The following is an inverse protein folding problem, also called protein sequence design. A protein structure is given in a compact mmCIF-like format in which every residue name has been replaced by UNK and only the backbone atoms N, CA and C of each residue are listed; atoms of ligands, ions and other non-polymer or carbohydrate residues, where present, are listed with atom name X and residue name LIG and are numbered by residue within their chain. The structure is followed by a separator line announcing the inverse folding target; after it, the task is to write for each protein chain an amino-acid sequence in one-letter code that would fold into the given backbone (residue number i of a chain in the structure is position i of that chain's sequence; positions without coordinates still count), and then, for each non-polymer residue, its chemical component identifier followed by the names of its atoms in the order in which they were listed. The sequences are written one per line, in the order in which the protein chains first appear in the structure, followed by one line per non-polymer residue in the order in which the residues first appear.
data_IF_440163124271
#
_entry.id   IF_440163124271
#
_cell.length_a   1.000
_cell.length_b   1.000
_cell.length_c   1.000
_cell.angle_alpha   90.00
_cell.angle_beta   90.00
_cell.angle_gamma   90.00
#
_symmetry.space_group_name_H-M   'P 1'
#
loop_
_entity.id
_entity.type
_entity.pdbx_description
1 polymer ?
#
# COMPACT_ATOMS: atom_id res chain seq x y z
N UNK A 1 21.71 -62.99 -48.11
CA UNK A 1 22.07 -61.85 -48.57
C UNK A 1 21.84 -60.11 -48.72
N UNK A 2 21.73 -59.69 -47.23
CA UNK A 2 22.74 -58.20 -47.08
C UNK A 2 22.26 -57.52 -47.89
N UNK A 3 21.79 -56.23 -47.47
CA UNK A 3 21.69 -55.56 -46.03
C UNK A 3 21.97 -53.89 -46.36
N UNK A 4 21.14 -52.99 -45.54
CA UNK A 4 21.50 -51.98 -45.32
C UNK A 4 20.57 -50.53 -46.21
N UNK A 5 19.90 -49.52 -44.93
CA UNK A 5 19.62 -48.29 -45.15
C UNK A 5 18.44 -47.49 -45.27
N UNK A 6 17.68 -47.45 -44.45
CA UNK A 6 16.74 -46.29 -44.39
C UNK A 6 17.40 -45.35 -43.53
N UNK A 7 17.65 -44.32 -44.20
CA UNK A 7 17.96 -42.93 -44.01
C UNK A 7 16.67 -42.10 -43.27
N UNK A 8 16.98 -41.66 -41.82
CA UNK A 8 16.24 -40.53 -41.34
C UNK A 8 16.79 -39.26 -41.47
N UNK A 9 15.09 -38.64 -42.20
CA UNK A 9 15.23 -37.01 -42.82
C UNK A 9 14.57 -36.57 -41.19
N UNK A 10 15.53 -35.99 -40.56
CA UNK A 10 15.02 -34.94 -39.46
C UNK A 10 14.74 -33.74 -39.72
N UNK A 11 13.51 -33.78 -40.32
CA UNK A 11 12.87 -31.99 -40.70
C UNK A 11 12.83 -31.12 -38.97
N UNK A 12 13.85 -30.18 -39.12
CA UNK A 12 13.50 -29.10 -38.51
C UNK A 12 12.22 -28.20 -38.15
N UNK A 13 11.63 -28.68 -37.27
CA UNK A 13 10.86 -27.44 -37.22
C UNK A 13 11.02 -25.88 -36.74
N UNK A 14 12.01 -25.12 -38.04
CA UNK A 14 11.96 -24.12 -36.74
C UNK A 14 10.83 -23.13 -36.69
N UNK A 15 10.56 -23.06 -35.40
CA UNK A 15 9.23 -21.88 -35.02
C UNK A 15 9.64 -21.05 -35.70
N UNK A 16 8.86 -20.60 -36.17
CA UNK A 16 8.07 -19.13 -36.97
C UNK A 16 8.07 -17.97 -35.59
N UNK A 17 8.75 -17.44 -34.93
CA UNK A 17 7.90 -16.18 -33.88
C UNK A 17 7.54 -15.11 -34.73
N UNK A 18 6.47 -15.30 -34.71
CA UNK A 18 5.07 -14.41 -35.44
C UNK A 18 5.58 -13.23 -34.98
N UNK A 19 5.82 -12.14 -35.94
CA UNK A 19 6.51 -10.69 -36.35
C UNK A 19 5.73 -10.37 -35.42
N UNK A 20 4.52 -10.06 -34.98
CA UNK A 20 3.57 -9.78 -33.56
C UNK A 20 4.02 -9.89 -32.47
N UNK A 21 4.37 -11.34 -32.75
CA UNK A 21 5.02 -11.18 -31.06
C UNK A 21 5.93 -10.64 -30.93
N UNK A 22 7.10 -10.15 -31.90
CA UNK A 22 8.17 -9.51 -31.67
C UNK A 22 7.46 -7.69 -31.28
N UNK A 23 6.48 -7.36 -32.27
CA UNK A 23 6.27 -6.22 -31.86
C UNK A 23 5.90 -6.26 -30.28
N UNK A 24 4.78 -6.71 -29.94
CA UNK A 24 4.44 -7.12 -28.37
C UNK A 24 5.77 -7.06 -27.49
N UNK A 25 6.56 -7.85 -27.74
CA UNK A 25 7.70 -7.59 -26.98
C UNK A 25 8.63 -6.23 -27.05
N UNK A 26 8.61 -5.82 -27.78
CA UNK A 26 9.39 -4.37 -28.05
C UNK A 26 8.49 -3.38 -27.36
N UNK A 27 7.36 -3.23 -27.30
CA UNK A 27 5.89 -2.21 -26.98
C UNK A 27 6.11 -2.99 -25.11
N UNK A 28 6.80 -3.77 -24.86
CA UNK A 28 6.52 -4.09 -23.53
C UNK A 28 8.03 -3.91 -22.77
N UNK A 29 9.10 -4.07 -23.41
CA UNK A 29 10.19 -3.42 -23.43
C UNK A 29 10.00 -2.04 -23.17
N UNK A 30 9.68 -1.29 -24.24
CA UNK A 30 9.48 -0.10 -23.70
C UNK A 30 8.70 0.51 -22.77
N UNK A 31 7.89 -0.17 -22.51
CA UNK A 31 6.55 0.14 -21.37
C UNK A 31 7.80 -0.22 -20.13
N UNK A 32 8.57 -1.22 -19.68
CA UNK A 32 9.03 -1.29 -18.83
C UNK A 32 10.46 -0.63 -18.49
N UNK A 33 11.26 0.27 -19.58
CA UNK A 33 12.36 1.28 -19.68
C UNK A 33 11.82 2.29 -19.03
N UNK A 34 10.17 2.72 -19.40
CA UNK A 34 9.35 3.75 -19.09
C UNK A 34 9.42 3.63 -17.51
N UNK A 35 8.53 2.54 -17.80
CA UNK A 35 8.16 2.03 -16.47
C UNK A 35 9.36 2.06 -14.92
N UNK A 36 10.48 1.56 -15.12
CA UNK A 36 11.90 2.11 -14.34
C UNK A 36 12.22 2.99 -14.38
N UNK A 37 12.25 4.33 -15.63
CA UNK A 37 12.65 5.11 -15.65
C UNK A 37 11.72 6.29 -14.48
N UNK A 38 10.50 5.81 -14.63
CA UNK A 38 9.71 6.39 -14.05
C UNK A 38 9.68 6.09 -12.40
N UNK A 39 10.05 5.08 -11.96
CA UNK A 39 10.12 4.23 -10.80
C UNK A 39 11.56 4.26 -9.98
N UNK A 40 12.40 4.75 -10.69
CA UNK A 40 13.74 4.59 -10.42
C UNK A 40 14.28 5.71 -10.16
N UNK A 41 13.96 6.97 -10.60
CA UNK A 41 14.36 8.24 -10.53
C UNK A 41 13.40 9.22 -9.87
N UNK A 42 12.99 8.99 -8.63
CA UNK A 42 13.02 9.87 -7.58
C UNK A 42 13.87 9.32 -6.51
N UNK A 43 14.58 10.78 -5.50
CA UNK A 43 15.54 10.59 -4.59
C UNK A 43 17.09 10.22 -4.63
N UNK A 44 17.51 11.18 -5.33
CA UNK A 44 19.19 11.89 -5.22
C UNK A 44 18.35 13.56 -5.29
N UNK A 45 18.14 14.10 -4.13
CA UNK A 45 18.16 15.22 -3.92
C UNK A 45 17.55 15.64 -2.69
N UNK A 46 17.73 14.24 -1.38
CA UNK A 46 17.00 14.67 -0.10
C UNK A 46 18.18 13.77 1.11
N UNK A 47 19.41 13.22 0.46
CA UNK A 47 19.91 12.48 1.41
C UNK A 47 21.60 12.85 1.47
N UNK A 48 21.81 14.21 1.18
CA UNK A 48 23.30 14.26 1.27
C UNK A 48 23.22 15.95 1.93
N UNK A 49 22.40 16.04 2.83
CA UNK A 49 22.43 17.57 3.33
C UNK A 49 22.24 17.16 5.00
N UNK A 50 23.07 15.49 5.68
CA UNK A 50 23.16 15.06 7.19
C UNK A 50 24.71 14.75 7.16
N UNK A 51 25.55 15.59 6.97
CA UNK A 51 26.89 15.37 7.97
C UNK A 51 27.38 16.41 7.25
N UNK A 52 27.49 17.30 8.46
CA UNK A 52 28.46 17.95 9.39
C UNK A 52 28.76 19.23 8.96
N UNK A 53 28.73 20.23 10.26
CA UNK A 53 29.40 21.66 9.32
C UNK A 53 28.62 23.16 9.55
N UNK A 54 28.36 23.74 10.15
CA UNK A 54 28.04 24.95 10.32
C UNK A 54 29.59 25.99 9.14
N UNK A 55 28.94 26.87 8.89
CA UNK A 55 27.73 28.15 8.89
C UNK A 55 26.97 28.64 8.01
N UNK A 56 25.81 28.99 8.02
CA UNK A 56 24.76 30.12 7.30
C UNK A 56 24.82 30.19 6.00
N UNK A 57 24.12 29.59 5.26
CA UNK A 57 23.64 30.05 3.75
C UNK A 57 21.95 29.77 4.24
N UNK A 58 21.22 30.58 4.22
CA UNK A 58 19.64 30.62 3.83
C UNK A 58 19.47 30.12 2.63
N UNK A 59 18.55 28.29 2.78
CA UNK A 59 18.04 27.87 2.11
C UNK A 59 17.00 28.48 0.85
N UNK A 60 17.14 29.01 0.13
CA UNK A 60 15.79 29.61 -0.54
C UNK A 60 14.71 28.74 -0.34
N UNK A 61 13.61 29.27 0.32
CA UNK A 61 12.64 28.43 -0.29
C UNK A 61 12.08 28.53 -1.39
N UNK A 62 11.34 27.46 -2.45
CA UNK A 62 10.10 27.81 -3.09
C UNK A 62 9.62 28.95 -2.98
N UNK A 63 9.75 29.92 -3.18
CA UNK A 63 9.01 31.11 -2.69
C UNK A 63 7.97 30.64 -4.22
N UNK A 64 6.65 30.65 -3.79
CA UNK A 64 5.53 30.81 -4.90
C UNK A 64 5.95 32.51 -5.76
N UNK A 65 5.82 31.93 -7.12
CA UNK A 65 6.03 32.90 -7.80
C UNK A 65 6.22 34.76 -7.39
N UNK A 66 6.29 34.96 -6.57
CA UNK A 66 5.71 36.40 -6.02
C UNK A 66 6.68 37.36 -6.20
N UNK A 67 5.99 38.72 -6.30
CA UNK A 67 6.54 39.74 -6.51
C UNK A 67 7.61 39.74 -5.17
N UNK A 68 9.56 39.91 -5.54
CA UNK A 68 9.82 40.64 -3.82
C UNK A 68 9.54 41.65 -3.44
N UNK A 69 9.46 42.08 -2.03
CA UNK A 69 8.90 42.71 -1.01
C UNK A 69 9.94 44.29 -1.68
N UNK A 70 9.28 44.92 -1.23
CA UNK A 70 9.58 46.56 -2.08
C UNK A 70 10.69 46.66 -1.10
N UNK A 71 12.28 46.77 -1.19
CA UNK A 71 13.50 46.98 -0.64
C UNK A 71 13.19 48.07 0.63
N UNK A 72 13.29 48.20 2.00
CA UNK A 72 13.06 48.74 2.92
C UNK A 72 11.83 49.31 3.26
N UNK A 73 10.65 48.29 3.23
CA UNK A 73 9.75 48.80 3.54
C UNK A 73 9.66 48.85 5.13
N UNK A 74 10.57 48.78 6.11
CA UNK A 74 10.41 49.34 7.61
C UNK A 74 10.65 50.44 7.10
N UNK A 75 11.36 50.98 6.39
CA UNK A 75 11.87 52.46 6.38
C UNK A 75 10.85 53.51 5.93
N UNK A 76 10.02 53.17 4.91
CA UNK A 76 9.09 54.03 4.07
C UNK A 76 8.08 54.99 5.12
N UNK A 77 7.64 55.83 4.56
CA UNK A 77 6.70 56.94 4.91
C UNK A 77 5.75 56.57 5.65
N UNK A 78 4.61 56.86 5.75
CA UNK A 78 3.15 56.76 6.08
C UNK A 78 2.08 56.78 5.19
N UNK A 79 2.56 57.89 4.26
CA UNK A 79 1.77 58.19 2.93
C UNK A 79 2.19 56.82 1.66
N UNK A 80 3.54 56.50 2.00
CA UNK A 80 4.16 55.35 1.26
C UNK A 80 3.37 54.19 1.52
N UNK A 81 3.58 54.14 2.28
CA UNK A 81 3.31 52.59 3.18
C UNK A 81 1.21 52.69 2.87
N UNK A 82 0.57 53.69 3.04
CA UNK A 82 -1.09 53.72 3.06
C UNK A 82 -0.83 53.46 1.00
N UNK A 83 -0.40 53.93 0.27
CA UNK A 83 0.34 54.04 -1.58
C UNK A 83 0.00 52.34 -1.69
N UNK A 84 1.18 52.01 -0.93
CA UNK A 84 1.83 50.48 -1.10
C UNK A 84 0.00 49.08 -0.72
N UNK A 85 -0.36 50.01 0.54
CA UNK A 85 -1.43 48.91 0.79
C UNK A 85 -2.57 48.91 0.19
N UNK A 86 -2.89 50.19 -0.25
CA UNK A 86 -3.82 50.44 -1.40
C UNK A 86 -3.74 49.77 -2.84
N UNK A 87 -2.38 49.35 -3.04
CA UNK A 87 -1.87 48.66 -4.21
C UNK A 87 -2.18 47.08 -4.04
N UNK A 88 -1.69 47.12 -3.03
CA UNK A 88 -1.46 45.44 -2.64
C UNK A 88 -3.11 44.87 -2.45
N UNK A 89 -4.06 45.84 -1.74
CA UNK A 89 -5.42 45.64 -1.80
C UNK A 89 -6.30 45.56 -2.87
N UNK A 90 -5.16 46.03 -4.24
CA UNK A 90 -5.98 46.14 -5.25
C UNK A 90 -5.56 44.53 -6.14
N UNK A 91 -4.45 44.59 -5.88
CA UNK A 91 -3.97 43.33 -6.36
C UNK A 91 -4.71 42.08 -5.67
N UNK A 92 -5.29 42.05 -4.86
CA UNK A 92 -6.00 40.86 -3.51
C UNK A 92 -4.69 40.13 -3.00
N UNK A 93 -3.91 40.79 -2.64
CA UNK A 93 -2.64 40.37 -1.45
C UNK A 93 -2.58 40.95 -0.24
N UNK A 94 -4.14 40.53 0.34
CA UNK A 94 -4.63 40.63 1.53
C UNK A 94 -3.96 40.00 3.08
N UNK A 95 -3.30 39.31 3.09
CA UNK A 95 -2.80 38.39 3.93
C UNK A 95 -1.28 37.52 3.46
N UNK A 96 -1.07 37.78 2.18
CA UNK A 96 0.00 36.80 1.47
C UNK A 96 0.69 37.88 -0.05
N UNK A 97 1.71 37.91 -0.16
CA UNK A 97 2.37 36.76 1.04
C UNK A 97 3.64 37.74 1.89
N UNK A 98 4.09 37.29 2.51
CA UNK A 98 4.87 37.33 4.28
C UNK A 98 5.60 38.83 3.50
N UNK A 99 5.19 39.93 4.21
CA UNK A 99 5.91 41.12 4.38
C UNK A 99 5.76 41.94 2.82
N UNK A 100 4.85 41.85 2.00
CA UNK A 100 4.38 42.39 1.42
C UNK A 100 2.89 42.13 0.55
N UNK A 101 1.78 42.45 1.65
CA UNK A 101 0.68 42.06 1.54
C UNK A 101 0.14 43.56 2.13
N UNK A 102 -1.38 43.93 1.92
CA UNK A 102 -2.09 44.85 2.62
C UNK A 102 -1.96 45.21 4.37
N UNK A 103 -2.22 44.10 4.99
CA UNK A 103 -2.74 43.90 6.51
C UNK A 103 -1.49 44.31 7.26
N UNK A 104 0.17 44.31 6.72
CA UNK A 104 1.14 44.62 7.07
C UNK A 104 1.51 46.10 7.04
N UNK A 105 1.24 46.53 5.65
CA UNK A 105 1.03 47.95 5.38
C UNK A 105 0.21 48.71 6.35
N UNK A 106 -0.77 48.21 6.29
CA UNK A 106 -1.56 49.33 7.44
C UNK A 106 -1.65 49.11 8.67
N UNK A 107 -0.68 48.13 9.06
CA UNK A 107 -0.51 47.59 10.41
C UNK A 107 1.03 48.58 11.11
N UNK A 108 1.78 49.13 9.94
CA UNK A 108 2.54 49.72 10.05
C UNK A 108 2.46 51.20 10.13
N UNK A 109 1.71 51.72 9.18
CA UNK A 109 0.91 52.99 9.47
C UNK A 109 0.98 53.28 10.70
N UNK A 110 -0.85 51.87 11.30
CA UNK A 110 -0.61 52.43 12.71
C UNK A 110 0.03 52.42 14.13
N UNK A 111 0.96 51.39 13.26
CA UNK A 111 2.21 51.34 14.62
C UNK A 111 2.91 53.04 14.33
N UNK A 112 2.87 53.67 13.93
CA UNK A 112 3.63 54.88 12.90
C UNK A 112 2.71 56.25 14.02
N UNK A 113 1.38 55.70 13.33
CA UNK A 113 0.66 56.65 14.11
C UNK A 113 -1.11 55.88 14.37
N UNK A 114 -1.31 55.71 15.56
CA UNK A 114 -2.42 54.75 16.13
C UNK A 114 -3.91 55.43 15.59
N UNK A 115 -3.81 56.58 15.54
CA UNK A 115 -4.76 56.95 15.28
C UNK A 115 -5.81 57.32 13.78
N UNK A 116 -5.00 56.77 13.08
CA UNK A 116 -5.12 56.82 11.66
C UNK A 116 -5.92 56.12 11.11
N UNK A 117 -7.35 57.07 10.40
CA UNK A 117 -8.46 56.73 10.32
C UNK A 117 -8.62 55.79 9.38
N UNK A 118 -7.99 56.39 7.79
CA UNK A 118 -7.78 55.66 6.52
C UNK A 118 -7.33 53.78 6.82
N UNK A 119 -5.92 53.99 7.90
CA UNK A 119 -5.73 52.55 8.39
C UNK A 119 -6.35 51.41 8.46
N UNK A 120 -7.71 52.23 9.91
CA UNK A 120 -8.11 51.43 10.52
C UNK A 120 -9.35 50.76 9.77
N UNK A 121 -10.38 52.16 9.04
CA UNK A 121 -11.44 51.51 8.21
C UNK A 121 -11.13 50.78 7.06
N UNK A 122 -9.98 50.46 6.70
CA UNK A 122 -9.50 49.82 5.80
C UNK A 122 -9.23 48.13 5.82
N UNK A 123 -8.25 48.59 7.51
CA UNK A 123 -8.50 46.67 7.97
C UNK A 123 -9.83 46.35 8.43
N UNK A 124 -10.96 47.18 8.74
CA UNK A 124 -12.08 46.97 8.88
C UNK A 124 -13.18 46.36 7.98
N UNK A 125 -12.99 46.80 6.92
CA UNK A 125 -13.54 47.10 5.29
C UNK A 125 -13.01 45.65 4.95
N UNK A 126 -11.62 45.52 5.01
CA UNK A 126 -11.29 44.08 4.41
C UNK A 126 -10.92 43.00 5.10
N UNK A 127 -11.32 43.26 6.36
CA UNK A 127 -10.94 41.96 7.23
C UNK A 127 -11.87 40.55 6.86
N UNK A 128 -13.36 40.79 6.58
CA UNK A 128 -13.96 39.48 6.32
C UNK A 128 -13.61 38.97 4.69
N UNK A 129 -12.95 39.52 3.85
CA UNK A 129 -12.15 39.02 2.60
C UNK A 129 -10.97 38.05 3.57
N UNK A 130 -9.89 39.16 3.93
CA UNK A 130 -8.69 38.19 4.76
C UNK A 130 -8.84 37.57 5.28
N UNK A 131 -10.49 37.12 6.44
CA UNK A 131 -10.53 35.85 6.81
C UNK A 131 -10.70 34.93 6.24
N UNK A 132 -11.50 34.96 4.89
CA UNK A 132 -11.92 34.00 3.56
C UNK A 132 -10.61 33.28 3.06
N UNK A 133 -9.97 34.28 3.04
CA UNK A 133 -8.29 34.31 2.82
C UNK A 133 -7.76 32.90 3.32
N UNK A 134 -7.52 33.26 5.26
CA UNK A 134 -7.08 32.60 6.09
C UNK A 134 -7.95 31.03 6.15
N UNK A 135 -9.20 31.04 5.94
CA UNK A 135 -9.77 30.13 6.02
C UNK A 135 -9.31 28.83 4.95
N UNK A 136 -9.52 29.69 3.55
CA UNK A 136 -8.84 28.75 2.31
C UNK A 136 -7.67 28.20 2.46
N UNK A 137 -6.85 28.64 3.26
CA UNK A 137 -5.40 28.23 3.56
C UNK A 137 -5.12 27.23 4.35
N UNK A 138 -6.53 27.05 5.52
CA UNK A 138 -6.83 26.17 6.59
C UNK A 138 -7.12 24.80 5.76
N UNK A 139 -8.03 25.23 4.59
CA UNK A 139 -8.95 23.86 3.96
C UNK A 139 -7.86 23.49 2.96
N UNK A 140 -6.67 24.13 2.61
CA UNK A 140 -5.37 23.26 1.58
C UNK A 140 -4.44 23.11 2.77
N UNK A 141 -4.55 23.00 3.91
CA UNK A 141 -3.61 22.46 5.12
C UNK A 141 -1.84 22.91 5.81
N UNK A 142 -2.12 24.25 5.08
CA UNK A 142 -0.85 24.69 5.28
C UNK A 142 -1.13 25.49 6.24
N UNK A 143 -0.96 24.89 7.45
CA UNK A 143 -1.27 25.15 8.88
C UNK A 143 -0.01 25.79 9.59
N UNK A 144 0.99 26.20 8.55
CA UNK A 144 2.00 26.93 9.37
C UNK A 144 1.69 28.85 8.77
N UNK A 145 1.10 28.78 7.28
CA UNK A 145 0.87 30.18 6.71
C UNK A 145 -0.55 30.18 7.37
N UNK A 146 -2.17 29.41 7.52
CA UNK A 146 -2.52 29.88 8.08
C UNK A 146 -2.79 30.70 9.46
N UNK A 147 -1.70 29.50 10.40
CA UNK A 147 -1.13 30.50 11.90
C UNK A 147 -1.06 32.04 11.69
N UNK A 148 -0.16 32.31 10.51
CA UNK A 148 0.30 33.47 10.29
C UNK A 148 -0.41 34.52 10.06
N UNK A 149 -1.43 33.97 9.27
CA UNK A 149 -2.58 34.27 8.44
C UNK A 149 -3.73 35.08 9.81
N UNK A 150 -3.90 34.24 10.58
CA UNK A 150 -4.63 34.36 11.97
C UNK A 150 -4.06 35.11 12.62
N UNK A 151 -2.74 35.25 13.09
CA UNK A 151 -1.63 35.94 14.36
C UNK A 151 -1.87 37.69 13.29
N UNK A 152 -1.66 37.63 12.37
CA UNK A 152 -1.59 38.97 10.91
C UNK A 152 -2.87 40.03 11.61
N UNK A 153 -3.96 38.74 11.18
CA UNK A 153 -5.68 39.34 11.54
C UNK A 153 -5.95 39.89 12.81
N UNK A 154 -5.35 38.72 13.84
CA UNK A 154 -5.41 39.34 15.56
C UNK A 154 -4.76 40.55 16.22
N UNK A 155 -3.54 40.82 15.31
CA UNK A 155 -3.16 41.88 15.21
C UNK A 155 -4.01 43.18 14.88
N UNK A 156 -5.25 42.99 13.77
CA UNK A 156 -5.98 44.17 12.87
C UNK A 156 -7.43 44.62 14.03
N UNK A 157 -7.77 43.39 14.23
CA UNK A 157 -8.90 43.41 15.71
C UNK A 157 -8.83 41.95 16.11
N UNK A 158 -8.16 42.35 17.24
CA UNK A 158 -8.39 41.02 18.43
C UNK A 158 -9.63 40.50 18.81
N UNK A 159 -10.30 41.27 18.74
CA UNK A 159 -11.45 40.83 19.63
C UNK A 159 -13.01 40.43 17.96
N UNK A 160 -12.31 40.28 17.30
CA UNK A 160 -13.17 39.83 16.13
C UNK A 160 -13.45 38.48 16.69
N UNK A 161 -14.53 37.85 16.17
CA UNK A 161 -15.48 36.85 16.97
C UNK A 161 -14.69 35.89 15.39
N UNK A 162 -14.50 35.95 14.42
CA UNK A 162 -14.17 34.95 13.09
C UNK A 162 -13.17 34.29 13.66
N UNK A 163 -12.07 35.04 14.68
CA UNK A 163 -10.83 34.50 14.98
C UNK A 163 -10.85 33.30 16.10
N UNK A 164 -11.78 33.52 16.66
CA UNK A 164 -12.51 32.35 17.46
C UNK A 164 -12.63 31.12 16.26
N UNK A 165 -13.40 31.12 15.88
CA UNK A 165 -13.62 29.98 14.41
C UNK A 165 -12.89 29.76 13.59
N UNK A 166 -11.59 30.25 13.29
CA UNK A 166 -10.61 29.90 12.71
C UNK A 166 -9.50 29.75 13.29
N UNK A 167 -8.74 30.00 14.86
CA UNK A 167 -8.45 29.21 15.60
C UNK A 167 -9.15 27.83 15.48
N UNK A 168 -10.15 27.67 16.37
CA UNK A 168 -11.10 26.15 16.05
C UNK A 168 -10.88 25.36 15.56
N UNK A 169 -10.95 25.82 13.91
CA UNK A 169 -11.00 25.29 12.72
C UNK A 169 -9.57 24.55 12.30
N UNK A 170 -8.36 25.45 12.68
CA UNK A 170 -7.12 25.36 12.31
C UNK A 170 -6.80 23.70 13.51
N UNK A 171 -7.08 24.72 14.70
CA UNK A 171 -6.45 23.09 15.57
C UNK A 171 -7.14 21.65 15.43
N UNK A 172 -8.94 21.45 14.99
CA UNK A 172 -9.21 20.82 14.72
C UNK A 172 -8.65 19.89 13.57
N UNK A 173 -8.25 20.67 12.00
CA UNK A 173 -7.96 20.15 11.21
C UNK A 173 -6.44 19.65 11.49
N UNK A 174 -5.33 20.35 12.36
CA UNK A 174 -4.19 19.83 12.71
C UNK A 174 -4.22 18.21 13.55
N UNK A 175 -5.00 18.30 14.33
CA UNK A 175 -5.49 17.21 15.50
C UNK A 175 -6.06 15.77 14.57
N UNK A 176 -6.07 16.36 13.49
CA UNK A 176 -6.85 15.14 12.63
C UNK A 176 -5.78 14.16 12.17
N UNK A 177 -4.75 15.28 11.25
CA UNK A 177 -3.63 15.44 10.65
C UNK A 177 -2.70 14.24 11.52
N UNK A 178 -2.05 14.89 13.28
CA UNK A 178 -1.90 14.26 13.80
C UNK A 178 -2.37 12.86 14.51
N UNK A 179 -3.23 12.53 14.63
CA UNK A 179 -4.34 11.17 14.47
C UNK A 179 -3.78 10.29 13.39
N UNK A 180 -3.87 11.03 11.73
CA UNK A 180 -3.89 9.71 11.47
C UNK A 180 -1.78 9.36 10.93
N UNK A 181 -1.38 10.51 11.29
CA UNK A 181 0.46 10.08 11.33
C UNK A 181 0.33 9.18 12.68
N UNK A 182 -0.26 9.83 13.82
CA UNK A 182 -0.10 8.49 15.14
C UNK A 182 -0.64 7.42 14.53
N UNK A 183 -1.57 6.88 14.40
CA UNK A 183 -2.22 5.69 13.56
C UNK A 183 -1.37 5.12 12.39
N UNK A 184 -0.64 5.60 11.64
CA UNK A 184 0.02 5.11 10.52
C UNK A 184 1.94 4.75 11.08
N UNK A 185 2.25 5.64 12.38
CA UNK A 185 3.36 5.06 13.34
C UNK A 185 2.92 3.93 13.33
N UNK A 186 1.45 3.52 14.99
CA UNK A 186 0.86 2.10 14.90
C UNK A 186 0.49 1.55 14.03
N UNK A 187 0.38 1.10 13.49
CA UNK A 187 0.36 0.19 12.02
C UNK A 187 1.81 0.05 11.41
N UNK A 188 2.92 0.88 11.44
CA UNK A 188 4.12 0.77 11.30
C UNK A 188 4.76 -0.20 12.41
N UNK A 189 4.43 0.15 13.52
CA UNK A 189 5.40 -0.74 14.44
C UNK A 189 4.41 -2.25 14.68
N UNK A 190 3.39 -2.50 14.10
CA UNK A 190 2.59 -3.73 14.41
C UNK A 190 3.30 -4.56 13.04
N UNK A 191 3.23 -3.96 11.83
CA UNK A 191 3.94 -4.12 10.58
C UNK A 191 5.46 -4.80 11.26
N UNK A 192 6.00 -4.31 11.90
CA UNK A 192 7.26 -4.55 12.23
C UNK A 192 7.41 -5.64 13.35
N UNK A 193 6.42 -5.38 14.30
CA UNK A 193 6.42 -6.95 15.29
C UNK A 193 6.07 -7.88 14.31
N UNK A 194 5.08 -7.77 13.68
CA UNK A 194 4.77 -9.28 12.57
C UNK A 194 5.83 -9.60 12.05
N UNK A 195 6.69 -8.84 11.20
CA UNK A 195 7.37 -9.43 10.33
C UNK A 195 8.46 -9.89 11.35
N UNK A 196 9.13 -9.42 12.17
CA UNK A 196 9.85 -10.02 13.49
C UNK A 196 9.07 -11.62 13.95
N UNK A 197 8.28 -11.69 14.49
CA UNK A 197 7.40 -13.32 14.93
C UNK A 197 7.74 -13.60 13.71
N UNK A 198 7.41 -13.24 12.56
CA UNK A 198 7.49 -14.29 10.93
C UNK A 198 8.88 -14.82 11.15
N UNK A 199 10.21 -14.12 11.22
CA UNK A 199 11.42 -14.28 11.28
C UNK A 199 11.50 -15.32 12.03
N UNK A 200 10.99 -15.02 13.32
CA UNK A 200 11.55 -15.93 14.77
C UNK A 200 10.74 -16.93 14.81
N UNK A 201 9.26 -17.34 13.98
CA UNK A 201 9.00 -18.51 13.28
C UNK A 201 9.85 -19.39 12.25
N UNK A 202 9.92 -18.55 11.68
CA UNK A 202 10.70 -19.20 10.43
C UNK A 202 12.38 -19.70 10.89
N UNK A 203 12.91 -19.22 11.92
CA UNK A 203 13.98 -19.85 12.53
C UNK A 203 13.82 -20.84 13.45
N UNK A 204 12.76 -20.86 14.38
CA UNK A 204 12.30 -21.85 14.89
C UNK A 204 12.19 -23.27 14.31
N UNK A 205 11.50 -22.53 13.54
CA UNK A 205 11.03 -23.92 12.38
C UNK A 205 12.50 -24.84 11.49
N UNK A 206 13.33 -23.83 11.49
CA UNK A 206 14.81 -24.60 10.95
C UNK A 206 15.39 -25.04 11.78
N UNK A 207 15.22 -24.45 13.02
CA UNK A 207 15.93 -24.99 14.19
C UNK A 207 15.54 -26.21 14.14
N UNK A 208 14.25 -26.66 14.35
CA UNK A 208 13.67 -27.94 14.74
C UNK A 208 13.61 -29.16 13.76
N UNK A 209 13.78 -28.45 11.92
CA UNK A 209 14.00 -29.40 11.14
C UNK A 209 15.46 -29.68 11.45
N UNK A 210 16.39 -29.53 11.13
CA UNK A 210 18.24 -29.42 11.73
C UNK A 210 17.95 -30.68 12.65
N UNK A 211 16.93 -30.37 14.45
CA UNK A 211 17.43 -31.06 15.28
C UNK A 211 16.90 -32.83 15.04
N UNK A 212 15.49 -32.64 13.91
CA UNK A 212 14.92 -33.87 13.49
C UNK A 212 16.32 -34.34 12.53
N UNK A 213 16.74 -34.08 11.84
CA UNK A 213 18.12 -34.42 10.71
C UNK A 213 19.15 -35.33 11.43
N UNK A 214 19.03 -34.43 12.60
CA UNK A 214 20.88 -34.97 13.52
C UNK A 214 20.01 -36.03 14.09
N UNK A 215 19.08 -36.12 14.94
CA UNK A 215 18.47 -37.21 15.57
C UNK A 215 18.16 -38.55 14.55
N UNK A 216 18.14 -38.21 13.18
CA UNK A 216 17.54 -39.61 12.48
C UNK A 216 19.06 -39.94 11.95
N UNK A 217 20.16 -39.00 11.76
CA UNK A 217 22.04 -39.27 11.23
C UNK A 217 22.49 -39.97 12.61
N UNK A 218 22.16 -39.57 13.52
CA UNK A 218 22.13 -41.00 14.59
C UNK A 218 21.81 -42.31 15.04
N UNK A 219 20.36 -42.19 14.28
CA UNK A 219 19.78 -43.27 14.66
C UNK A 219 20.22 -44.32 13.40
N UNK A 220 20.91 -44.01 12.29
CA UNK A 220 21.03 -44.41 10.98
C UNK A 220 23.25 -45.12 11.50
N UNK A 221 23.07 -44.55 12.83
CA UNK A 221 24.80 -44.96 12.64
C UNK A 221 24.94 -45.63 14.15
N UNK A 222 23.73 -46.16 14.41
CA UNK A 222 22.89 -46.57 15.93
C UNK A 222 23.07 -48.32 15.94
N UNK A 223 23.12 -48.44 14.14
CA UNK A 223 22.18 -49.90 13.62
C UNK A 223 23.65 -51.21 13.59
N UNK A 224 24.02 -51.83 14.12
CA UNK A 224 25.16 -52.69 14.50
C UNK A 224 24.56 -53.70 13.33
N UNK A 225 26.07 -53.60 12.47
CA UNK A 225 26.58 -54.37 11.28
C UNK A 225 26.08 -55.64 10.75
N UNK A 226 24.56 -55.76 10.52
CA UNK A 226 24.00 -57.52 9.98
C UNK A 226 24.74 -58.07 8.61
N UNK A 227 25.88 -58.76 8.69
CA UNK A 227 26.31 -59.00 7.72
C UNK A 227 25.22 -60.03 7.01
N UNK A 228 25.08 -59.77 5.36
CA UNK A 228 23.85 -60.59 4.91
C UNK A 228 24.19 -62.13 4.28
N UNK A 229 23.99 -62.93 4.88
CA UNK A 229 24.27 -64.65 4.80
C UNK A 229 22.96 -64.74 4.05
N UNK A 230 23.33 -64.90 2.64
CA UNK A 230 22.51 -66.12 1.67
C UNK A 230 22.36 -67.11 2.00
N UNK A 231 20.98 -67.71 1.84
CA UNK A 231 20.92 -69.25 2.19
C UNK A 231 19.29 -69.38 1.64
N UNK A 232 19.34 -69.83 0.62
CA UNK A 232 17.94 -70.56 -0.34
C UNK A 232 17.08 -71.65 0.57
N UNK A 233 15.77 -71.44 0.96
CA UNK A 233 14.88 -72.17 1.17
C UNK A 233 13.61 -71.34 0.87
N UNK A 234 12.60 -71.59 0.05
CA UNK A 234 10.77 -71.65 -0.26
C UNK A 234 10.14 -72.17 1.11
N UNK A 235 9.56 -71.52 1.52
CA UNK A 235 7.91 -71.12 1.53
C UNK A 235 7.10 -70.31 2.28
N UNK A 236 6.08 -69.41 1.69
CA UNK A 236 4.96 -68.96 2.33
C UNK A 236 5.21 -67.33 2.20
N UNK A 237 4.56 -66.56 1.61
CA UNK A 237 4.29 -65.10 1.13
C UNK A 237 4.11 -64.41 2.31
N UNK A 238 4.20 -63.62 2.81
CA UNK A 238 2.89 -62.48 1.99
C UNK A 238 4.27 -61.18 2.08
N UNK A 239 4.02 -60.48 0.59
CA UNK A 239 4.39 -59.21 0.21
C UNK A 239 4.90 -58.34 1.13
N UNK A 240 5.93 -57.53 1.00
CA UNK A 240 5.91 -55.87 1.56
C UNK A 240 4.85 -55.34 1.00
N UNK A 241 3.71 -54.84 1.91
CA UNK A 241 2.72 -53.97 2.11
C UNK A 241 3.13 -52.54 0.82
N UNK A 242 2.72 -52.84 0.08
CA UNK A 242 2.36 -51.81 -1.01
C UNK A 242 1.00 -52.06 -1.02
N UNK A 243 0.45 -51.19 0.47
CA UNK A 243 -1.50 -50.66 0.65
C UNK A 243 -0.64 -49.21 1.15
N UNK A 244 -1.02 -48.21 -0.30
CA UNK A 244 -1.80 -47.87 -0.47
C UNK A 244 -1.85 -47.74 -1.99
N UNK A 245 -2.06 -48.86 -2.72
CA UNK A 245 -2.50 -48.34 -4.35
C UNK A 245 -3.87 -49.20 -4.71
N UNK A 246 -4.87 -48.86 -3.23
CA UNK A 246 -5.99 -48.99 -3.50
C UNK A 246 -6.45 -47.87 -4.63
N UNK A 247 -7.27 -48.62 -5.73
CA UNK A 247 -7.68 -47.31 -6.52
C UNK A 247 -8.35 -45.97 -6.15
N UNK A 248 -7.68 -45.37 -5.76
CA UNK A 248 -8.12 -43.94 -4.91
C UNK A 248 -9.12 -43.11 -6.18
N UNK A 249 -10.40 -43.54 -5.89
CA UNK A 249 -10.99 -42.84 -6.96
C UNK A 249 -11.37 -41.49 -5.59
N UNK A 250 -11.11 -40.26 -7.01
CA UNK A 250 -10.68 -38.74 -6.27
C UNK A 250 -12.29 -38.08 -6.35
N UNK A 251 -12.54 -37.57 -5.18
CA UNK A 251 -13.51 -36.72 -5.01
C UNK A 251 -14.12 -35.66 -6.09
N UNK A 252 -15.57 -36.31 -6.34
CA UNK A 252 -16.01 -35.66 -7.65
C UNK A 252 -17.06 -34.59 -7.23
N UNK A 253 -17.24 -33.39 -7.86
CA UNK A 253 -18.17 -32.34 -7.37
C UNK A 253 -19.26 -32.97 -7.71
N UNK A 254 -20.28 -33.28 -7.00
CA UNK A 254 -22.02 -33.45 -7.41
C UNK A 254 -22.55 -32.01 -7.24
N UNK A 255 -22.80 -31.09 -6.60
CA UNK A 255 -23.24 -29.92 -6.63
C UNK A 255 -22.60 -28.49 -6.06
N UNK A 256 -22.59 -27.95 -7.06
CA UNK A 256 -21.73 -26.58 -6.58
C UNK A 256 -22.51 -25.53 -6.24
N UNK A 257 -22.32 -24.87 -5.08
CA UNK A 257 -22.92 -23.35 -4.89
C UNK A 257 -22.49 -22.12 -5.86
N UNK A 258 -23.40 -21.48 -6.06
CA UNK A 258 -22.26 -19.61 -6.69
C UNK A 258 -22.01 -19.31 -5.73
N UNK A 259 -20.87 -18.75 -5.80
CA UNK A 259 -20.41 -17.73 -4.86
C UNK A 259 -21.13 -16.17 -5.14
N UNK A 260 -21.87 -15.56 -4.00
CA UNK A 260 -22.06 -14.68 -3.87
C UNK A 260 -21.33 -13.48 -4.37
N UNK A 261 -21.67 -12.52 -5.20
CA UNK A 261 -20.94 -11.29 -5.43
C UNK A 261 -20.95 -10.46 -4.62
N UNK A 262 -19.82 -9.77 -3.73
CA UNK A 262 -19.72 -8.97 -2.88
C UNK A 262 -20.23 -7.66 -3.28
N UNK A 263 -21.22 -7.39 -2.19
CA UNK A 263 -21.65 -5.86 -2.95
C UNK A 263 -20.45 -4.87 -2.96
N UNK A 264 -19.90 -5.26 -2.25
CA UNK A 264 -18.80 -3.89 -2.09
C UNK A 264 -18.05 -3.80 -3.35
N UNK A 265 -17.25 -5.22 -3.81
CA UNK A 265 -16.57 -5.12 -4.80
C UNK A 265 -17.32 -5.18 -6.30
N UNK A 266 -18.47 -5.44 -6.42
CA UNK A 266 -19.43 -5.09 -7.33
C UNK A 266 -19.57 -3.33 -7.75
N UNK A 267 -19.80 -2.86 -6.53
CA UNK A 267 -19.73 -1.08 -6.40
C UNK A 267 -18.29 -0.47 -6.83
N UNK A 268 -17.25 -1.10 -6.34
CA UNK A 268 -16.09 -1.29 -6.88
C UNK A 268 -15.37 -1.32 -8.05
N UNK A 269 -16.31 -2.27 -8.96
CA UNK A 269 -16.09 -2.59 -10.29
C UNK A 269 -15.26 -3.61 -10.13
N UNK A 270 -14.73 -4.48 -9.35
CA UNK A 270 -13.60 -5.34 -8.87
C UNK A 270 -13.51 -6.82 -8.95
N UNK A 271 -12.71 -7.14 -9.72
CA UNK A 271 -12.57 -8.48 -10.11
C UNK A 271 -11.61 -9.71 -9.26
N UNK A 272 -11.56 -10.53 -9.37
CA UNK A 272 -10.07 -11.57 -8.78
C UNK A 272 -10.76 -12.69 -8.48
N UNK A 273 -9.95 -13.23 -8.02
CA UNK A 273 -10.28 -15.01 -7.51
C UNK A 273 -9.66 -15.28 -6.31
N UNK A 274 -10.49 -16.52 -6.02
CA UNK A 274 -9.55 -16.84 -4.59
C UNK A 274 -9.62 -18.47 -4.87
N UNK A 275 -8.40 -18.99 -3.88
CA UNK A 275 -8.06 -20.45 -4.05
C UNK A 275 -8.00 -20.75 -2.23
N UNK A 276 -9.40 -21.78 -2.28
CA UNK A 276 -9.24 -22.23 -1.25
C UNK A 276 -9.78 -23.70 -0.95
N UNK A 277 -8.54 -23.93 0.54
CA UNK A 277 -8.09 -25.59 0.52
C UNK A 277 -9.67 -25.92 1.31
N UNK A 278 -10.64 -27.28 1.61
CA UNK A 278 -10.27 -28.30 2.24
C UNK A 278 -10.99 -29.50 2.45
N UNK A 279 -11.74 -30.11 3.58
CA UNK A 279 -11.54 -31.59 3.76
C UNK A 279 -13.13 -31.91 2.84
N UNK A 280 -13.02 -32.82 2.67
CA UNK A 280 -14.48 -33.76 2.13
C UNK A 280 -14.75 -34.49 2.78
N UNK A 281 -15.79 -34.95 3.72
CA UNK A 281 -15.73 -35.60 4.60
C UNK A 281 -16.88 -37.15 4.26
N UNK A 282 -16.99 -38.39 4.28
CA UNK A 282 -17.11 -39.49 3.92
C UNK A 282 -18.29 -39.10 3.92
N UNK A 283 -19.32 -38.08 4.29
CA UNK A 283 -20.88 -38.24 3.85
C UNK A 283 -20.64 -36.99 2.55
N UNK A 284 -19.57 -36.29 2.13
CA UNK A 284 -19.36 -35.76 1.02
C UNK A 284 -19.76 -34.37 1.26
N UNK A 285 -19.99 -33.80 2.27
CA UNK A 285 -19.42 -32.52 2.77
C UNK A 285 -18.39 -32.13 3.01
N UNK A 286 -18.22 -30.83 2.86
CA UNK A 286 -17.19 -29.94 3.06
C UNK A 286 -16.82 -29.24 4.38
N UNK A 287 -15.68 -29.42 4.89
CA UNK A 287 -15.11 -29.37 6.04
C UNK A 287 -13.96 -28.50 6.29
N UNK A 288 -13.14 -27.89 7.41
CA UNK A 288 -12.28 -27.21 7.32
C UNK A 288 -11.71 -26.28 6.47
N UNK A 289 -12.47 -25.57 6.40
CA UNK A 289 -11.98 -24.53 4.66
C UNK A 289 -11.61 -23.15 5.33
N UNK A 290 -10.56 -23.46 4.23
CA UNK A 290 -9.11 -22.05 4.68
C UNK A 290 -9.06 -21.93 3.81
N UNK A 291 -8.39 -20.33 3.59
CA UNK A 291 -8.38 -19.33 2.40
C UNK A 291 -6.58 -19.46 1.72
N UNK A 292 -5.92 -19.96 0.71
CA UNK A 292 -4.75 -20.29 0.32
C UNK A 292 -4.21 -19.25 -0.07
N UNK A 293 -4.54 -18.66 -1.06
CA UNK A 293 -4.40 -17.23 -1.36
C UNK A 293 -5.86 -16.92 -2.12
N UNK A 294 -5.54 -15.67 -2.34
CA UNK A 294 -6.91 -14.51 -3.19
C UNK A 294 -6.17 -13.32 -3.82
N UNK A 295 -6.22 -13.01 -4.58
CA UNK A 295 -6.26 -11.81 -5.50
C UNK A 295 -7.69 -10.65 -5.85
N UNK A 296 -8.05 -9.71 -5.62
CA UNK A 296 -7.27 -8.60 -4.39
C UNK A 296 -7.56 -9.80 -2.85
N UNK A 297 -6.30 -9.34 -1.93
CA UNK A 297 -6.47 -10.17 -0.72
C UNK A 297 -7.80 -9.68 -0.15
N UNK A 298 -8.81 -10.68 0.66
CA UNK A 298 -9.97 -10.09 2.00
C UNK A 298 -10.61 -9.80 1.20
N UNK A 299 -10.93 -9.48 -0.27
CA UNK A 299 -12.41 -8.91 -0.54
C UNK A 299 -13.37 -10.08 -1.44
N UNK A 300 -12.88 -11.35 -1.51
CA UNK A 300 -13.85 -12.59 -1.90
C UNK A 300 -13.79 -13.35 -1.00
N UNK A 301 -13.35 -13.80 -0.20
CA UNK A 301 -12.84 -14.51 1.28
C UNK A 301 -13.55 -15.34 1.42
N UNK A 302 -14.88 -14.41 2.14
CA UNK A 302 -15.74 -14.68 3.15
C UNK A 302 -16.92 -15.42 2.16
N UNK A 303 -17.12 -14.38 0.83
CA UNK A 303 -17.83 -15.26 -0.53
C UNK A 303 -17.76 -16.68 -0.90
N UNK A 304 -16.10 -16.82 -0.77
CA UNK A 304 -15.44 -17.99 -1.30
C UNK A 304 -16.00 -19.47 -0.03
N UNK A 305 -15.56 -18.94 0.87
CA UNK A 305 -15.93 -19.86 1.87
C UNK A 305 -17.00 -20.12 2.00
N UNK A 306 -18.14 -19.10 1.84
CA UNK A 306 -20.14 -19.57 2.25
C UNK A 306 -20.26 -20.43 1.06
N UNK A 307 -19.45 -20.38 -0.58
CA UNK A 307 -20.09 -21.05 -1.48
C UNK A 307 -19.19 -22.96 -1.27
N UNK A 308 -18.29 -22.63 -1.07
CA UNK A 308 -17.56 -23.68 -0.26
C UNK A 308 -18.23 -24.86 0.65
N UNK A 309 -18.35 -24.06 1.83
CA UNK A 309 -19.34 -24.59 2.43
C UNK A 309 -20.55 -25.52 2.02
N UNK A 310 -21.02 -25.21 1.27
CA UNK A 310 -22.45 -25.49 0.48
C UNK A 310 -21.99 -26.68 -0.52
N UNK A 311 -20.77 -26.80 -0.48
CA UNK A 311 -20.82 -27.88 -2.05
C UNK A 311 -21.29 -29.34 -1.58
N UNK A 312 -21.59 -30.04 -2.42
CA UNK A 312 -21.53 -31.43 -1.60
C UNK A 312 -20.60 -32.33 -3.04
N UNK A 313 -19.80 -33.21 -2.57
CA UNK A 313 -19.36 -34.17 -3.25
C UNK A 313 -19.39 -35.15 -3.30
N UNK A 314 -18.99 -36.58 -4.20
CA UNK A 314 -19.17 -38.07 -3.91
C UNK A 314 -17.37 -38.18 -3.16
N UNK A 315 -17.22 -38.72 -2.01
CA UNK A 315 -16.51 -38.68 -1.09
C UNK A 315 -15.13 -39.41 -1.96
N UNK A 316 -13.91 -39.26 -1.28
CA UNK A 316 -13.19 -40.15 -2.14
C UNK A 316 -13.06 -41.78 -1.30
N UNK A 317 -13.01 -42.73 -2.25
CA UNK A 317 -12.95 -43.85 -2.06
C UNK A 317 -12.14 -44.62 -1.64
N UNK A 318 -11.32 -45.38 -1.12
CA UNK A 318 -10.04 -46.30 -0.89
C UNK A 318 -10.39 -47.97 -0.54
N UNK A 319 -10.43 -48.33 -1.64
CA UNK A 319 -10.89 -49.88 -1.52
C UNK A 319 -12.75 -50.14 -1.12
N UNK A 320 -13.49 -49.16 -1.95
CA UNK A 320 -14.87 -49.26 -1.64
C UNK A 320 -14.94 -48.27 -0.18
N UNK A 321 -14.57 -47.54 0.31
CA UNK A 321 -14.58 -47.33 2.02
C UNK A 321 -14.60 -45.53 1.46
N UNK A 322 -15.81 -44.89 1.63
CA UNK A 322 -15.67 -43.43 1.59
C UNK A 322 -14.59 -42.94 2.67
N UNK A 323 -13.38 -42.10 2.08
CA UNK A 323 -12.46 -41.72 2.78
C UNK A 323 -12.29 -40.51 2.80
N UNK A 324 -11.83 -39.62 3.96
CA UNK A 324 -11.99 -37.73 3.85
C UNK A 324 -11.02 -37.69 3.18
N UNK A 325 -10.85 -36.47 2.36
CA UNK A 325 -9.85 -35.61 1.42
C UNK A 325 -9.98 -35.12 1.07
N UNK A 326 -8.66 -34.12 1.41
CA UNK A 326 -8.40 -32.50 1.12
C UNK A 326 -8.01 -32.29 -0.18
N UNK A 327 -9.01 -31.07 -0.40
CA UNK A 327 -8.80 -30.57 -1.63
C UNK A 327 -9.32 -29.47 -1.79
N UNK A 328 -7.73 -28.85 -3.06
CA UNK A 328 -8.43 -27.26 -3.56
C UNK A 328 -9.13 -26.82 -4.37
N UNK A 329 -9.55 -25.85 -4.50
CA UNK A 329 -10.29 -25.37 -5.55
C UNK A 329 -10.01 -23.53 -5.69
N UNK A 330 -9.92 -23.20 -6.76
CA UNK A 330 -10.10 -21.70 -7.38
C UNK A 330 -11.49 -21.29 -7.56
N UNK A 331 -11.60 -20.34 -7.25
CA UNK A 331 -13.24 -19.47 -7.64
C UNK A 331 -12.60 -18.15 -8.11
N UNK A 332 -13.23 -18.14 -9.69
CA UNK A 332 -13.25 -17.01 -9.95
C UNK A 332 -14.65 -16.06 -10.00
N UNK A 333 -14.13 -14.65 -9.84
CA UNK A 333 -14.91 -13.53 -9.64
C UNK A 333 -15.05 -12.63 -10.80
N UNK A 334 -15.96 -12.60 -11.63
CA UNK A 334 -16.18 -11.49 -12.92
C UNK A 334 -17.31 -11.08 -13.13
N UNK A 335 -17.50 -10.13 -13.12
CA UNK A 335 -18.37 -8.77 -14.13
C UNK A 335 -19.30 -9.85 -15.27
N UNK A 336 -20.48 -9.60 -15.26
CA UNK A 336 -20.87 -9.71 -16.24
C UNK A 336 -22.03 -8.90 -16.82
#
# INVERSE_FOLDING_TARGET
MDTRNTLHSRRRSRGAFRPVAIAILVVIGLLAIAAWFLIVRPYQAQVLADAGGHPSTPVAATTSNAAPPPANVQAMGTSELLSEAGKAVREQRLLAPAGNNAFEFYLRVLEKQPGNQVATDALRETFPFAATSAEQVINRSDFGEAQRQIDLLAKADPTNFTLTILRSKLDAQRKVLDKQQQQLVLDQQKAQELAQQKEAADKLAAEQQAAQAAQVAAQQKAQPTRTPQRTTAADTAPAPSAQDNAAITEAVLVKGAAARYPPSAMRAQQEGWVIVSFMIDPDGRTSHIDVVSSEPRRVFDRAAIEAVGRYVFTPATRGGVPTASKQQQRIEFKLR
#
